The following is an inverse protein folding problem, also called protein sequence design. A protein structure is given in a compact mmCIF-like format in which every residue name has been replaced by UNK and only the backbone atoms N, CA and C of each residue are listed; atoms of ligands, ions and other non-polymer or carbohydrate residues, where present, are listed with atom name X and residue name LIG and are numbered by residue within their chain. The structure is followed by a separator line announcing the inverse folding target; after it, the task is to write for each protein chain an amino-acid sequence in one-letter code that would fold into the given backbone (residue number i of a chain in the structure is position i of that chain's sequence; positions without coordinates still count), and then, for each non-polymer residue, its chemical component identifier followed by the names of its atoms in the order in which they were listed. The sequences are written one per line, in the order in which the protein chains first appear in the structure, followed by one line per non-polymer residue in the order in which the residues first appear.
data_IF_141630165507
#
_entry.id   IF_141630165507
#
_cell.length_a   1.000
_cell.length_b   1.000
_cell.length_c   1.000
_cell.angle_alpha   90.00
_cell.angle_beta   90.00
_cell.angle_gamma   90.00
#
_symmetry.space_group_name_H-M   'P 1'
#
loop_
_entity.id
_entity.type
_entity.pdbx_description
1 polymer ?
#
# COMPACT_ATOMS: atom_id res chain seq x y z
N UNK A 1 15.24 -3.50 -14.87
CA UNK A 1 14.45 -4.41 -13.91
C UNK A 1 13.30 -3.83 -13.44
N UNK A 2 12.13 -4.94 -12.63
CA UNK A 2 11.20 -4.35 -12.50
C UNK A 2 11.27 -3.50 -10.78
N UNK A 3 10.75 -2.14 -10.47
CA UNK A 3 11.17 -1.30 -9.23
C UNK A 3 9.67 -1.48 -8.38
N UNK A 4 9.33 -1.47 -7.25
CA UNK A 4 8.26 -1.53 -6.52
C UNK A 4 8.64 -0.69 -5.29
N UNK A 5 7.81 -0.20 -4.80
CA UNK A 5 7.76 1.02 -3.67
C UNK A 5 6.76 -0.26 -2.51
N UNK A 6 7.09 -0.46 -1.54
CA UNK A 6 6.27 -0.47 -0.61
C UNK A 6 6.47 0.45 0.22
N UNK A 7 5.92 1.10 0.83
CA UNK A 7 5.09 2.31 2.11
C UNK A 7 5.45 1.59 3.26
N UNK A 8 5.68 2.72 4.42
CA UNK A 8 5.88 1.35 5.46
C UNK A 8 5.44 2.51 6.81
N UNK A 9 4.24 2.15 7.17
CA UNK A 9 3.52 3.20 7.79
C UNK A 9 3.64 2.87 9.16
N UNK A 10 3.79 4.20 10.63
CA UNK A 10 3.76 3.15 11.70
C UNK A 10 2.21 2.33 12.07
N UNK A 11 1.94 0.84 13.01
CA UNK A 11 1.18 0.18 12.84
C UNK A 11 0.92 -0.48 11.41
N UNK A 12 1.60 -0.32 10.21
CA UNK A 12 1.70 -1.14 9.49
C UNK A 12 1.56 -3.06 10.08
N UNK A 13 0.67 -4.08 9.23
CA UNK A 13 0.85 -5.31 10.01
C UNK A 13 2.27 -6.24 9.23
N UNK A 14 3.24 -6.28 9.67
CA UNK A 14 4.25 -6.84 9.99
C UNK A 14 5.00 -8.41 8.38
N UNK A 15 3.55 -9.00 8.97
CA UNK A 15 3.54 -10.13 8.37
C UNK A 15 3.31 -9.88 6.52
N UNK A 16 2.39 -8.88 6.44
CA UNK A 16 2.14 -9.22 5.42
C UNK A 16 2.74 -7.89 4.66
N UNK A 17 3.92 -6.83 5.09
CA UNK A 17 4.41 -5.93 4.53
C UNK A 17 5.66 -6.93 4.34
N UNK A 18 6.88 -7.61 5.18
CA UNK A 18 7.30 -8.41 5.13
C UNK A 18 7.30 -9.66 3.88
N UNK A 19 6.36 -10.48 3.66
CA UNK A 19 6.13 -11.35 3.00
C UNK A 19 6.02 -11.22 1.74
N UNK A 20 5.38 -9.67 1.34
CA UNK A 20 5.38 -8.88 0.44
C UNK A 20 6.88 -8.72 -0.43
N UNK A 21 7.25 -7.66 0.67
CA UNK A 21 9.28 -7.56 0.39
C UNK A 21 10.14 -8.78 -0.22
N UNK A 22 10.07 -9.84 0.40
CA UNK A 22 10.76 -11.04 0.72
C UNK A 22 10.08 -11.58 -0.41
N UNK A 23 9.16 -11.74 -0.84
CA UNK A 23 8.79 -12.92 -2.32
C UNK A 23 9.20 -11.91 -3.63
N UNK A 24 9.13 -10.69 -3.58
CA UNK A 24 9.15 -9.80 -4.82
C UNK A 24 10.93 -10.04 -4.66
N UNK A 25 11.49 -9.56 -3.76
CA UNK A 25 13.08 -9.42 -3.84
C UNK A 25 13.63 -11.18 -4.39
N UNK A 26 12.90 -12.15 -4.01
CA UNK A 26 13.26 -13.45 -4.50
C UNK A 26 12.70 -13.75 -5.92
N UNK A 27 12.11 -12.91 -5.98
CA UNK A 27 11.36 -13.14 -7.52
C UNK A 27 12.76 -11.94 -8.60
N UNK A 28 13.44 -11.56 -7.97
CA UNK A 28 14.46 -10.69 -8.83
C UNK A 28 13.47 -8.95 -8.92
N UNK A 29 12.75 -8.39 -8.54
CA UNK A 29 12.23 -7.28 -8.37
C UNK A 29 13.24 -6.82 -7.37
N UNK A 30 13.43 -5.28 -7.60
CA UNK A 30 14.26 -4.35 -7.02
C UNK A 30 12.89 -4.17 -6.32
N UNK A 31 12.95 -4.02 -5.12
CA UNK A 31 12.00 -3.42 -3.60
C UNK A 31 12.67 -2.63 -2.66
N UNK A 32 12.05 -1.21 -2.80
CA UNK A 32 12.43 -0.04 -2.25
C UNK A 32 11.50 0.14 -1.21
N UNK A 33 11.84 0.32 0.45
CA UNK A 33 11.25 0.46 1.16
C UNK A 33 10.98 1.73 2.00
N UNK A 34 10.18 2.24 1.89
CA UNK A 34 9.86 3.80 2.44
C UNK A 34 9.04 4.33 4.05
N UNK A 35 9.55 4.54 5.11
CA UNK A 35 8.66 5.01 5.70
C UNK A 35 8.24 6.28 5.16
N UNK A 36 7.06 6.57 5.91
CA UNK A 36 6.26 7.83 6.29
C UNK A 36 7.54 9.01 6.62
N UNK A 37 8.20 8.57 8.06
CA UNK A 37 9.08 9.44 8.39
C UNK A 37 10.46 8.48 8.27
N UNK A 38 11.67 9.56 9.02
CA UNK A 38 12.57 9.02 9.37
C UNK A 38 12.53 7.14 10.44
N UNK A 39 13.70 6.58 9.81
CA UNK A 39 13.95 5.57 11.39
C UNK A 39 13.16 4.83 11.33
N UNK A 40 12.90 4.07 12.42
CA UNK A 40 12.15 3.00 12.73
C UNK A 40 11.08 2.88 12.83
N UNK A 41 10.38 1.93 12.27
CA UNK A 41 8.77 1.61 11.88
C UNK A 41 8.79 0.58 12.98
N UNK A 42 7.97 0.85 13.93
CA UNK A 42 7.32 -0.17 14.82
C UNK A 42 5.46 -0.66 14.14
N UNK A 43 5.48 -1.91 13.92
CA UNK A 43 4.25 -2.50 13.41
C UNK A 43 3.31 -2.98 14.45
N UNK A 44 2.46 -3.31 13.82
CA UNK A 44 1.42 -3.49 14.89
C UNK A 44 1.20 -4.56 16.06
N UNK A 45 1.75 -5.36 15.90
CA UNK A 45 2.10 -6.19 17.13
C UNK A 45 3.83 -6.58 17.43
N UNK A 46 4.62 -5.14 17.29
CA UNK A 46 5.91 -4.54 17.90
C UNK A 46 6.92 -4.80 17.47
N UNK A 47 6.78 -5.88 16.26
CA UNK A 47 8.10 -5.71 15.34
C UNK A 47 8.15 -4.24 14.73
N UNK A 48 9.92 -4.61 14.46
CA UNK A 48 10.26 -3.11 14.26
C UNK A 48 11.24 -3.12 12.93
N UNK A 49 10.30 -2.49 11.35
CA UNK A 49 11.10 -2.50 10.38
C UNK A 49 12.17 -1.21 10.19
N UNK A 50 13.13 -1.47 9.83
CA UNK A 50 14.16 -0.33 9.07
C UNK A 50 13.73 0.01 7.79
N UNK A 51 13.33 1.31 7.24
CA UNK A 51 13.10 1.25 5.64
C UNK A 51 14.56 1.13 4.80
N UNK A 52 14.30 1.08 3.67
CA UNK A 52 15.88 1.64 2.52
C UNK A 52 15.46 2.75 2.88
N UNK A 53 14.59 4.06 2.98
CA UNK A 53 14.57 5.22 2.61
C UNK A 53 12.92 5.96 3.10
N UNK A 54 13.65 7.14 3.33
CA UNK A 54 12.11 7.76 3.53
C UNK A 54 11.01 8.17 2.50
N UNK A 55 10.01 8.58 2.27
CA UNK A 55 9.16 8.41 1.55
C UNK A 55 9.29 9.91 0.64
N UNK A 56 9.78 10.90 1.57
CA UNK A 56 10.58 12.37 0.74
C UNK A 56 11.80 12.03 -0.15
N UNK A 57 12.37 10.85 0.06
CA UNK A 57 13.56 10.94 -0.73
C UNK A 57 13.25 9.92 -1.92
N UNK A 58 11.81 9.27 -1.85
CA UNK A 58 11.67 8.18 -3.08
C UNK A 58 10.77 8.58 -3.53
N UNK A 59 9.87 10.10 -3.31
CA UNK A 59 8.35 10.21 -3.95
C UNK A 59 8.74 10.26 -5.64
N UNK A 60 9.74 10.78 -5.61
CA UNK A 60 9.63 11.31 -7.12
C UNK A 60 10.53 10.87 -8.09
N UNK A 61 10.77 8.87 -7.95
CA UNK A 61 11.45 8.31 -8.45
C UNK A 61 10.27 7.98 -9.17
N UNK A 62 11.02 6.78 -10.05
CA UNK A 62 10.22 6.08 -11.06
C UNK A 62 9.82 4.56 -10.29
N UNK A 63 8.52 3.86 -10.22
CA UNK A 63 8.36 2.85 -9.55
C UNK A 63 7.13 1.84 -11.39
N UNK A 64 7.27 0.76 -11.03
CA UNK A 64 6.30 -0.27 -12.03
C UNK A 64 5.06 -0.38 -10.83
N UNK A 65 5.24 -0.61 -10.00
CA UNK A 65 4.40 -1.18 -8.63
C UNK A 65 4.29 -0.44 -7.01
N UNK A 66 3.38 -0.20 -6.92
CA UNK A 66 3.53 -0.20 -5.42
C UNK A 66 2.30 -1.04 -4.43
N UNK A 67 2.79 -1.18 -3.57
CA UNK A 67 1.65 -2.20 -2.76
C UNK A 67 1.84 -1.71 -1.08
N UNK A 68 0.46 -1.57 -1.14
CA UNK A 68 0.21 -0.91 0.38
C UNK A 68 -0.46 -2.70 1.45
N UNK A 69 0.67 -2.42 2.35
CA UNK A 69 0.71 -3.59 3.11
C UNK A 69 -0.09 -2.61 3.89
N UNK A 70 -1.12 -3.93 4.92
CA UNK A 70 -2.65 -3.69 5.67
C UNK A 70 -2.38 -3.50 7.47
N UNK A 71 -3.02 -3.32 8.32
CA UNK A 71 -2.70 -2.94 9.66
C UNK A 71 -3.58 -1.62 9.89
N UNK A 72 -4.87 -2.08 10.49
CA UNK A 72 -5.53 -1.11 10.75
C UNK A 72 -5.03 0.84 10.76
N UNK A 73 -3.70 0.89 12.18
CA UNK A 73 -3.26 2.14 11.86
C UNK A 73 -1.92 2.11 10.94
N UNK A 74 -1.63 1.35 10.39
CA UNK A 74 -0.83 1.95 9.18
C UNK A 74 -1.51 2.00 7.82
N UNK A 75 -2.70 1.15 7.52
CA UNK A 75 -3.44 1.95 6.50
C UNK A 75 -4.00 3.03 6.95
N UNK A 76 -4.83 3.87 8.17
CA UNK A 76 -4.78 4.96 8.69
C UNK A 76 -4.04 6.23 8.24
N UNK A 77 -2.58 5.58 8.20
CA UNK A 77 -1.67 6.57 8.56
C UNK A 77 -1.12 6.34 6.81
N UNK A 78 -0.92 5.79 5.93
CA UNK A 78 -1.07 5.95 4.29
C UNK A 78 -2.86 6.57 3.93
N UNK A 79 -3.68 6.34 4.41
CA UNK A 79 -4.71 6.89 4.00
C UNK A 79 -4.36 8.58 3.75
N UNK A 80 -4.11 8.65 5.29
CA UNK A 80 -4.10 10.34 5.64
C UNK A 80 -3.00 11.13 5.01
N UNK A 81 -2.10 10.45 4.64
CA UNK A 81 -1.03 11.08 4.00
C UNK A 81 -1.47 11.55 2.99
N UNK A 82 -1.36 12.67 2.54
CA UNK A 82 -1.43 13.37 1.12
C UNK A 82 -0.33 12.90 0.15
N UNK A 83 0.87 12.88 0.70
CA UNK A 83 1.76 12.17 -0.27
C UNK A 83 2.15 10.63 -0.97
N UNK A 84 1.22 10.18 -0.27
CA UNK A 84 0.75 8.35 -0.63
C UNK A 84 -0.13 8.76 -1.43
N UNK A 85 -1.23 9.90 -1.78
CA UNK A 85 -2.56 9.85 -2.16
C UNK A 85 -1.97 10.84 -3.18
N UNK A 86 -1.26 11.76 -4.06
CA UNK A 86 -0.29 12.05 -4.62
C UNK A 86 0.50 11.12 -5.73
N UNK A 87 1.36 10.34 -4.94
CA UNK A 87 1.75 9.49 -5.61
C UNK A 87 1.03 7.79 -6.23
N UNK A 88 -0.04 7.45 -5.82
CA UNK A 88 -1.46 6.69 -5.87
C UNK A 88 -1.98 7.31 -7.46
N UNK A 89 -2.31 8.31 -7.26
CA UNK A 89 -2.68 9.23 -8.50
C UNK A 89 -1.54 9.31 -10.01
N UNK A 90 -0.20 9.52 -9.48
CA UNK A 90 0.51 9.74 -10.50
C UNK A 90 0.97 8.51 -11.07
N UNK A 91 0.74 7.38 -10.10
CA UNK A 91 1.07 5.91 -10.64
C UNK A 91 0.41 5.12 -11.86
N UNK A 92 -1.22 5.56 -11.20
CA UNK A 92 -2.50 5.69 -12.09
C UNK A 92 -2.67 5.84 -13.33
N UNK A 93 -2.35 7.58 -13.20
CA UNK A 93 -2.06 7.85 -14.52
C UNK A 93 -0.88 7.57 -15.64
N UNK A 94 -0.53 7.12 -14.84
CA UNK A 94 0.83 6.45 -15.66
C UNK A 94 1.36 5.04 -16.14
N UNK A 95 -0.12 4.53 -15.72
CA UNK A 95 -0.66 3.17 -16.12
C UNK A 95 0.27 2.20 -14.93
N UNK A 96 0.77 2.60 -14.27
CA UNK A 96 1.23 1.87 -13.08
C UNK A 96 0.77 1.54 -12.42
N UNK A 97 1.60 -0.36 -12.00
CA UNK A 97 0.60 -1.22 -11.27
C UNK A 97 0.34 -0.75 -9.56
N UNK A 98 -0.82 -0.65 -8.85
CA UNK A 98 -1.26 -0.62 -7.71
C UNK A 98 -1.53 -1.49 -6.62
N UNK A 99 -1.56 -1.93 -5.95
CA UNK A 99 -1.64 -2.78 -5.10
C UNK A 99 -1.57 -3.07 -3.77
N UNK A 100 -3.15 -3.37 -3.06
CA UNK A 100 -3.31 -3.20 -1.16
C UNK A 100 -3.79 -4.37 -0.54
N UNK A 101 -3.39 -4.93 0.30
CA UNK A 101 -3.75 -5.66 1.36
C UNK A 101 -4.66 -5.60 2.86
N UNK A 102 -5.55 -6.14 2.92
CA UNK A 102 -6.09 -6.26 4.37
C UNK A 102 -7.08 -4.92 4.52
N UNK A 103 -6.57 -4.14 4.84
CA UNK A 103 -7.18 -2.68 5.44
C UNK A 103 -6.97 -1.72 4.76
N UNK A 104 -5.73 -1.84 3.86
CA UNK A 104 -5.32 -0.84 2.83
C UNK A 104 -5.41 -0.33 1.15
N UNK A 105 -6.86 -1.46 1.20
CA UNK A 105 -7.55 -1.28 -0.08
C UNK A 105 -8.37 0.00 0.13
N UNK A 106 -8.70 0.49 1.42
CA UNK A 106 -9.35 2.04 1.31
C UNK A 106 -8.21 3.22 1.29
N UNK A 107 -7.07 2.74 0.96
CA UNK A 107 -5.80 3.98 0.53
C UNK A 107 -6.83 4.03 -1.18
N UNK A 108 -6.63 2.84 -1.67
CA UNK A 108 -6.84 2.88 -2.98
C UNK A 108 -8.43 3.59 -3.38
N UNK A 109 -8.98 3.25 -3.00
CA UNK A 109 -10.63 3.87 -2.52
C UNK A 109 -10.53 5.63 -2.62
N UNK A 110 -9.92 5.76 -1.37
CA UNK A 110 -9.96 7.51 -0.81
C UNK A 110 -8.98 8.45 -2.03
N UNK A 111 -7.77 7.04 -2.88
CA UNK A 111 -7.47 7.91 -4.02
C UNK A 111 -8.44 7.83 -5.32
N UNK A 112 -9.11 7.21 -5.23
CA UNK A 112 -10.65 7.53 -6.49
C UNK A 112 -9.97 5.96 -6.97
N UNK A 113 -8.91 4.79 -6.95
CA UNK A 113 -8.31 4.24 -8.10
C UNK A 113 -9.10 2.48 -8.31
N UNK A 114 -10.00 2.75 -7.24
CA UNK A 114 -11.44 1.36 -7.52
C UNK A 114 -12.34 1.70 -7.85
N UNK A 115 -13.12 3.08 -8.28
CA UNK A 115 -14.08 3.64 -8.88
C UNK A 115 -14.24 3.12 -9.95
N UNK A 116 -15.44 1.99 -10.25
CA UNK A 116 -16.07 0.77 -11.11
C UNK A 116 -14.98 -0.09 -11.49
N UNK A 117 -14.30 -0.18 -10.76
CA UNK A 117 -13.58 -1.05 -10.61
C UNK A 117 -14.24 -2.66 -9.40
N UNK A 118 -13.32 -3.94 -9.29
CA UNK A 118 -13.53 -5.13 -8.91
C UNK A 118 -12.35 -4.75 -7.65
N UNK A 119 -12.70 -5.18 -6.38
CA UNK A 119 -11.65 -5.34 -5.23
C UNK A 119 -11.81 -6.20 -4.37
N UNK A 120 -11.06 -6.99 -3.48
CA UNK A 120 -11.45 -7.34 -2.47
C UNK A 120 -10.56 -6.82 -0.89
N UNK A 121 -10.92 -6.66 0.31
CA UNK A 121 -10.24 -5.97 1.60
C UNK A 121 -10.57 -7.44 2.67
N UNK A 122 -10.06 -6.69 3.73
CA UNK A 122 -10.58 -7.34 5.09
C UNK A 122 -11.88 -6.78 5.25
N UNK A 123 -12.61 -7.57 6.05
CA UNK A 123 -14.39 -7.27 6.03
C UNK A 123 -14.31 -6.08 6.70
N UNK A 124 -15.42 -5.15 6.49
CA UNK A 124 -15.73 -4.27 6.74
C UNK A 124 -15.43 -2.83 5.84
N UNK A 125 -14.05 -3.19 5.58
CA UNK A 125 -12.95 -2.15 5.44
C UNK A 125 -13.64 -1.20 3.50
N UNK A 126 -14.00 -1.75 2.94
CA UNK A 126 -14.84 -1.77 1.85
C UNK A 126 -16.07 -1.76 1.98
N UNK A 127 -16.97 -0.91 2.23
CA UNK A 127 -18.51 -1.12 2.40
C UNK A 127 -19.57 -0.62 0.96
N UNK A 128 -20.13 -0.94 0.26
CA UNK A 128 -20.73 -1.08 -0.79
C UNK A 128 -21.78 0.38 -0.88
N UNK A 129 -22.45 0.10 0.45
CA UNK A 129 -23.54 1.15 1.22
C UNK A 129 -22.68 2.69 1.07
N UNK A 130 -20.88 2.56 1.09
CA UNK A 130 -20.88 3.85 1.33
C UNK A 130 -20.09 4.25 -0.19
N UNK A 131 -19.60 3.27 -0.84
CA UNK A 131 -18.62 3.47 -2.28
C UNK A 131 -19.32 2.55 -2.93
N UNK A 132 -20.87 2.96 -3.49
CA UNK A 132 -21.18 2.10 -4.37
C UNK A 132 -20.85 1.54 -6.18
N UNK A 133 -19.70 2.56 -6.03
CA UNK A 133 -18.80 2.41 -7.58
C UNK A 133 -18.01 1.14 -7.26
N UNK A 134 -17.86 1.02 -6.63
CA UNK A 134 -17.07 -0.48 -6.05
C UNK A 134 -17.32 -1.26 -5.82
N UNK A 135 -16.94 -2.68 -6.65
CA UNK A 135 -17.74 -3.94 -6.85
C UNK A 135 -16.99 -5.04 -6.10
N UNK A 136 -17.55 -4.79 -4.59
CA UNK A 136 -16.63 -5.67 -3.64
C UNK A 136 -16.91 -7.27 -3.69
N UNK A 137 -15.94 -8.04 -3.76
CA UNK A 137 -15.78 -9.74 -3.90
C UNK A 137 -15.61 -10.27 -2.93
N UNK A 138 -16.08 -10.59 -2.49
CA UNK A 138 -15.55 -12.40 -1.50
C UNK A 138 -14.85 -13.21 -2.15
N UNK A 139 -13.40 -12.85 -2.34
CA UNK A 139 -12.40 -13.66 -3.37
C UNK A 139 -11.03 -13.37 -2.18
N UNK A 140 -9.94 -14.50 -2.15
CA UNK A 140 -8.70 -14.51 -1.89
C UNK A 140 -7.59 -13.26 -2.58
N UNK A 141 -7.89 -13.00 -3.55
CA UNK A 141 -7.14 -12.26 -4.30
C UNK A 141 -8.12 -11.95 -5.48
N UNK A 142 -8.43 -10.24 -5.94
CA UNK A 142 -9.08 -9.74 -6.78
C UNK A 142 -7.81 -9.31 -7.97
#
# INVERSE_FOLDING_TARGET
MARVLVPLAPGCEELEAVTVIDLLRRAGVEVVTAGLEEGLVRCSRGTVLMPDATLDEVADQDFDMIVLPGGLPGADHLNDDPRIQRLLRRMAEQGRYTAAICAAPKVLASAGLLDGRQATSYPGVLQAAEQPSIRVLDRPVV
#
